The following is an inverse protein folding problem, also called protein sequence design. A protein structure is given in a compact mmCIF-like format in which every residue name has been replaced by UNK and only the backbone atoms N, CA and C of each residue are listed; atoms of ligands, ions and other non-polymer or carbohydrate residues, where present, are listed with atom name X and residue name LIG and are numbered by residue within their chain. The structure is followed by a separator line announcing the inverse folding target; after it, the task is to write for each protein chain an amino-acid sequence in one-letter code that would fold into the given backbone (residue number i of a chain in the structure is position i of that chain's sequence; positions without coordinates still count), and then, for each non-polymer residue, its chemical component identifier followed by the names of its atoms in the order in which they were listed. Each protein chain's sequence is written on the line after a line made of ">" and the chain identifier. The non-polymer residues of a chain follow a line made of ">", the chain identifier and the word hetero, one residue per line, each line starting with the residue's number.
data_IF_969839255034
#
_entry.id   IF_969839255034
#
_cell.length_a   1.000
_cell.length_b   1.000
_cell.length_c   1.000
_cell.angle_alpha   90.00
_cell.angle_beta   90.00
_cell.angle_gamma   90.00
#
_symmetry.space_group_name_H-M   'P 1'
#
loop_
_entity.id
_entity.type
_entity.pdbx_description
1 polymer ?
#
# COMPACT_ATOMS: atom_id res chain seq x y z
N UNK A 1 -3.27 -34.84 -27.03
CA UNK A 1 -2.07 -34.11 -26.16
C UNK A 1 -3.00 -32.90 -25.98
N UNK A 2 -3.21 -32.61 -24.95
CA UNK A 2 -3.57 -30.88 -24.41
C UNK A 2 -2.42 -30.00 -24.57
N UNK A 3 -3.06 -29.17 -25.39
CA UNK A 3 -2.01 -28.00 -26.24
C UNK A 3 -3.58 -26.41 -25.63
N UNK A 4 -2.88 -25.97 -24.85
CA UNK A 4 -3.49 -24.27 -24.32
C UNK A 4 -3.17 -23.43 -25.29
N UNK A 5 -4.16 -23.00 -26.10
CA UNK A 5 -3.78 -21.46 -27.22
C UNK A 5 -3.70 -20.46 -26.07
N UNK A 6 -2.80 -19.39 -26.32
CA UNK A 6 -2.93 -18.61 -25.27
C UNK A 6 -3.33 -17.33 -26.24
N UNK A 7 -4.06 -16.63 -26.09
CA UNK A 7 -4.33 -15.30 -26.90
C UNK A 7 -4.32 -14.37 -25.77
N UNK A 8 -3.44 -13.22 -25.88
CA UNK A 8 -2.98 -12.08 -25.05
C UNK A 8 -2.45 -12.22 -23.66
N UNK A 9 -2.33 -11.18 -23.39
CA UNK A 9 -1.84 -10.66 -22.10
C UNK A 9 -2.73 -10.77 -21.15
N UNK A 10 -3.66 -10.42 -20.98
CA UNK A 10 -5.09 -11.14 -19.79
C UNK A 10 -5.43 -12.03 -19.86
N UNK A 11 -5.05 -13.01 -20.77
CA UNK A 11 -5.06 -14.71 -20.24
C UNK A 11 -3.76 -15.09 -19.42
N UNK A 12 -2.26 -14.47 -19.38
CA UNK A 12 -1.44 -14.70 -19.11
C UNK A 12 -1.60 -13.84 -17.39
N UNK A 13 -2.65 -13.10 -17.25
CA UNK A 13 -2.49 -12.41 -15.84
C UNK A 13 -3.51 -13.46 -15.00
N UNK A 14 -4.29 -13.58 -15.73
CA UNK A 14 -5.26 -14.61 -15.08
C UNK A 14 -4.85 -16.03 -14.91
N UNK A 15 -4.02 -16.58 -15.79
CA UNK A 15 -3.04 -17.83 -15.00
C UNK A 15 -2.22 -17.42 -14.45
N UNK A 16 -1.20 -16.50 -14.45
CA UNK A 16 -0.46 -16.29 -13.03
C UNK A 16 -1.07 -15.90 -11.99
N UNK A 17 -2.50 -15.23 -11.79
CA UNK A 17 -2.99 -15.15 -10.45
C UNK A 17 -3.81 -16.48 -9.76
N UNK A 18 -3.88 -17.23 -11.14
CA UNK A 18 -4.45 -18.84 -10.59
C UNK A 18 -3.19 -19.46 -9.94
N UNK A 19 -1.81 -19.57 -10.58
CA UNK A 19 -0.80 -19.78 -9.96
C UNK A 19 -0.87 -19.58 -8.83
N UNK A 20 -0.85 -18.19 -8.66
CA UNK A 20 0.13 -16.96 -7.15
C UNK A 20 -1.18 -17.55 -6.22
N UNK A 21 -2.41 -17.84 -6.38
CA UNK A 21 -3.41 -18.54 -5.47
C UNK A 21 -2.84 -19.70 -5.38
N UNK A 22 -2.80 -20.77 -6.05
CA UNK A 22 -2.49 -21.94 -6.28
C UNK A 22 -1.40 -22.68 -5.47
N UNK A 23 0.08 -21.78 -5.54
CA UNK A 23 0.95 -22.10 -4.97
C UNK A 23 0.76 -21.20 -3.67
N UNK A 24 -0.04 -20.86 -3.26
CA UNK A 24 -0.16 -19.91 -1.55
C UNK A 24 1.18 -19.03 -1.55
N UNK A 25 1.44 -18.67 -2.31
CA UNK A 25 2.37 -16.94 -2.42
C UNK A 25 0.93 -16.11 -2.14
N UNK A 26 0.92 -16.08 -0.96
CA UNK A 26 -0.05 -14.82 -0.22
C UNK A 26 0.08 -13.82 -0.79
N UNK A 27 -0.44 -12.71 -1.26
CA UNK A 27 -0.38 -11.50 -1.63
C UNK A 27 -0.15 -10.76 -0.08
N UNK A 28 0.07 -10.37 0.25
CA UNK A 28 0.40 -9.20 1.21
C UNK A 28 -0.04 -7.87 1.15
N UNK A 29 -1.04 -7.42 1.30
CA UNK A 29 -1.72 -6.34 0.44
C UNK A 29 -1.88 -5.27 1.47
N UNK A 30 -1.41 -4.22 1.40
CA UNK A 30 -2.22 -3.01 2.66
C UNK A 30 -2.85 -1.90 2.07
N UNK A 31 -3.52 -1.34 2.35
CA UNK A 31 -4.10 -0.54 1.75
C UNK A 31 -3.79 1.04 2.48
N UNK A 32 -3.02 1.81 2.18
CA UNK A 32 -2.60 3.57 2.57
C UNK A 32 -3.71 4.04 1.86
N UNK A 33 -4.09 5.02 2.70
CA UNK A 33 -5.25 6.48 2.43
C UNK A 33 -6.07 6.73 3.48
N UNK A 34 -6.66 7.87 3.19
CA UNK A 34 -7.19 8.84 3.76
C UNK A 34 -8.38 8.91 4.23
N UNK A 35 -9.42 8.61 5.51
CA UNK A 35 -10.70 8.53 5.74
C UNK A 35 -11.02 10.06 5.76
N UNK A 36 -10.84 11.21 5.62
CA UNK A 36 -11.65 12.36 4.87
C UNK A 36 -11.66 12.67 3.48
N UNK A 37 -13.19 13.09 2.82
CA UNK A 37 -13.08 12.96 1.27
C UNK A 37 -12.08 14.52 0.99
N UNK A 38 -12.18 15.26 1.92
CA UNK A 38 -11.52 17.17 1.38
C UNK A 38 -9.75 16.50 1.20
N UNK A 39 -9.31 15.17 1.46
CA UNK A 39 -7.60 15.29 1.37
C UNK A 39 -7.59 15.00 0.07
N UNK A 40 -8.65 14.70 -1.26
CA UNK A 40 -8.09 15.33 -2.41
C UNK A 40 -7.75 16.25 -2.60
N UNK A 41 -8.46 17.59 -2.39
CA UNK A 41 -8.58 18.77 -2.35
C UNK A 41 -6.89 19.59 -2.33
N UNK A 42 -6.30 19.00 -1.45
CA UNK A 42 -5.35 19.22 -0.72
C UNK A 42 -4.08 18.71 -1.35
N UNK A 43 -4.16 17.33 -1.75
CA UNK A 43 -3.00 16.59 -2.49
C UNK A 43 -2.60 17.58 -3.99
N UNK A 44 -4.09 17.59 -4.76
CA UNK A 44 -4.05 18.13 -5.79
C UNK A 44 -4.22 19.71 -6.25
N UNK A 45 -4.48 20.04 -4.79
CA UNK A 45 -4.91 21.77 -5.29
C UNK A 45 -6.14 22.24 -6.05
N UNK A 46 -6.79 23.22 -5.59
CA UNK A 46 -8.30 24.15 -6.16
C UNK A 46 -7.68 25.12 -6.95
N UNK A 47 -8.60 25.81 -7.45
CA UNK A 47 -8.35 26.80 -8.15
C UNK A 47 -7.87 27.87 -7.03
N UNK A 48 -8.09 28.13 -5.73
CA UNK A 48 -7.86 28.99 -4.00
C UNK A 48 -6.38 28.65 -3.72
N UNK A 49 -6.15 26.85 -4.05
CA UNK A 49 -5.05 26.54 -2.97
C UNK A 49 -4.42 25.86 -3.86
N UNK A 50 -2.75 26.41 -3.96
CA UNK A 50 -1.78 25.10 -4.81
C UNK A 50 -2.05 24.18 -3.64
N UNK A 51 -1.40 22.82 -4.88
CA UNK A 51 -1.54 21.53 -4.13
C UNK A 51 -0.11 20.89 -3.27
N UNK A 52 -0.52 20.24 -2.50
CA UNK A 52 -0.09 20.30 -1.21
C UNK A 52 0.60 18.57 -0.97
N UNK A 53 1.05 18.16 -2.25
CA UNK A 53 0.94 16.62 -2.02
C UNK A 53 1.78 15.47 -0.67
N UNK A 54 1.20 14.66 -0.63
CA UNK A 54 1.75 14.10 0.87
C UNK A 54 2.07 12.51 0.65
N UNK A 55 0.59 11.84 -0.03
CA UNK A 55 1.21 10.26 -0.44
C UNK A 55 2.12 10.03 -1.32
N UNK A 56 2.29 10.80 -2.46
CA UNK A 56 3.37 10.43 -3.60
C UNK A 56 4.55 10.81 -2.99
N UNK A 57 4.85 11.72 -2.54
CA UNK A 57 6.69 11.79 -1.71
C UNK A 57 6.75 11.02 -0.95
N UNK A 58 5.45 10.62 0.03
CA UNK A 58 5.87 9.26 1.24
C UNK A 58 6.16 8.00 0.56
N UNK A 59 5.39 7.56 -0.82
CA UNK A 59 5.70 6.31 -1.39
C UNK A 59 7.32 6.57 -2.59
N UNK A 60 7.35 7.79 -3.03
CA UNK A 60 8.70 7.51 -3.17
C UNK A 60 9.67 7.79 -2.69
N UNK A 61 9.92 8.27 -1.38
CA UNK A 61 10.81 7.90 -0.44
C UNK A 61 11.00 6.91 0.17
N UNK A 62 10.06 6.07 0.21
CA UNK A 62 9.87 4.43 0.72
C UNK A 62 10.01 3.64 -0.20
N UNK A 63 10.58 3.87 -1.59
CA UNK A 63 11.00 3.24 -2.57
C UNK A 63 12.66 3.57 -2.55
N UNK A 64 12.93 4.70 -2.29
CA UNK A 64 14.35 4.71 -1.81
C UNK A 64 14.92 3.54 -1.00
N UNK A 65 14.10 3.86 0.01
CA UNK A 65 14.62 3.03 1.17
C UNK A 65 14.35 1.34 1.19
N UNK A 66 13.97 0.90 -0.20
CA UNK A 66 13.49 -0.22 -0.30
C UNK A 66 14.38 -1.42 0.36
N UNK A 67 15.92 -1.51 -0.08
CA UNK A 67 16.92 -1.74 0.04
C UNK A 67 17.04 -1.80 1.49
N UNK A 68 16.61 -1.01 2.41
CA UNK A 68 16.88 -1.04 3.88
C UNK A 68 15.75 -1.64 4.94
N UNK A 69 14.58 -1.57 4.15
CA UNK A 69 13.36 -2.44 4.47
C UNK A 69 13.54 -3.90 4.35
N UNK A 70 14.32 -4.20 3.06
CA UNK A 70 14.47 -5.57 2.91
C UNK A 70 15.57 -6.06 3.62
N UNK A 71 16.52 -5.46 4.17
CA UNK A 71 17.21 -6.10 4.87
C UNK A 71 17.08 -5.94 6.30
N UNK A 72 15.96 -5.35 6.71
CA UNK A 72 15.45 -5.54 7.95
C UNK A 72 14.77 -6.78 8.18
N UNK A 73 13.65 -6.76 7.66
CA UNK A 73 12.42 -7.70 7.65
C UNK A 73 12.74 -9.19 7.32
N UNK A 74 12.12 -10.03 7.93
CA UNK A 74 12.11 -11.30 8.02
C UNK A 74 11.22 -12.25 7.30
N UNK A 75 10.29 -11.76 6.53
CA UNK A 75 9.62 -11.98 5.51
C UNK A 75 8.92 -11.09 5.13
N UNK A 76 8.10 -11.38 3.52
CA UNK A 76 7.45 -10.36 3.12
C UNK A 76 6.23 -10.04 3.47
N UNK A 77 6.01 -10.02 4.60
CA UNK A 77 4.39 -9.51 5.50
C UNK A 77 5.08 -8.77 5.84
N UNK A 78 6.38 -8.62 6.64
CA UNK A 78 7.18 -7.24 7.52
C UNK A 78 7.34 -6.71 6.69
N UNK A 79 8.33 -6.92 5.43
CA UNK A 79 8.37 -6.05 4.78
C UNK A 79 7.26 -5.23 4.02
N UNK A 80 6.25 -5.44 3.93
CA UNK A 80 5.53 -4.94 3.36
C UNK A 80 4.59 -3.57 4.49
N UNK A 81 4.39 -4.69 5.66
CA UNK A 81 3.87 -4.11 7.07
C UNK A 81 4.45 -3.47 7.22
N UNK A 82 5.96 -2.52 7.34
CA UNK A 82 7.17 -1.98 7.33
C UNK A 82 7.03 -0.71 6.23
N UNK A 83 7.06 -0.98 5.21
CA UNK A 83 6.80 0.01 4.15
C UNK A 83 5.23 0.98 4.53
N UNK A 84 4.89 0.18 4.63
CA UNK A 84 2.86 0.71 4.59
C UNK A 84 2.92 1.49 5.83
N UNK A 85 3.90 1.20 6.82
CA UNK A 85 3.56 1.90 8.20
C UNK A 85 4.32 2.86 8.08
N UNK A 86 5.31 2.95 7.21
CA UNK A 86 6.40 3.78 7.16
C UNK A 86 5.90 5.20 6.20
N UNK A 87 5.06 4.66 5.31
CA UNK A 87 4.59 5.62 4.09
C UNK A 87 3.05 6.57 5.20
N UNK A 88 2.88 5.79 6.14
CA UNK A 88 1.65 6.75 6.82
C UNK A 88 2.53 7.37 7.71
N UNK A 89 3.33 7.01 8.45
CA UNK A 89 3.85 7.92 8.88
C UNK A 89 4.47 9.09 8.78
N UNK A 90 5.44 8.96 7.16
CA UNK A 90 6.14 10.04 6.53
C UNK A 90 5.07 10.88 5.92
N UNK A 91 3.83 10.48 5.30
CA UNK A 91 2.70 11.07 4.84
C UNK A 91 1.85 12.43 5.80
N UNK A 92 2.20 11.93 7.01
CA UNK A 92 1.86 12.78 8.39
C UNK A 92 2.66 13.72 9.28
N UNK A 93 4.00 13.54 8.41
CA UNK A 93 5.16 14.36 8.48
C UNK A 93 5.02 15.54 7.55
N UNK A 94 4.87 15.01 6.13
CA UNK A 94 4.84 15.90 5.12
C UNK A 94 3.70 16.59 5.13
N UNK A 95 2.67 16.13 5.55
CA UNK A 95 1.38 17.13 5.85
C UNK A 95 1.50 18.15 7.26
N UNK A 96 2.52 17.77 8.29
CA UNK A 96 2.95 19.01 9.13
C UNK A 96 4.00 19.91 8.56
N UNK A 97 5.09 19.04 7.74
CA UNK A 97 5.85 20.13 7.13
C UNK A 97 5.17 21.02 6.01
N UNK A 98 4.12 20.79 5.72
CA UNK A 98 3.35 21.50 3.69
C UNK A 98 1.97 22.75 5.02
N UNK A 99 2.17 22.78 6.32
CA UNK A 99 1.42 23.33 6.89
C UNK A 99 -0.23 22.94 6.56
N UNK A 100 -0.40 21.57 6.03
CA UNK A 100 -1.98 21.13 5.75
C UNK A 100 -3.09 20.88 6.65
N UNK A 101 -2.38 21.14 8.05
CA UNK A 101 -3.07 20.57 8.99
C UNK A 101 -3.88 21.74 9.53
N UNK A 102 -5.12 21.54 9.52
CA UNK A 102 -5.96 22.92 9.99
C UNK A 102 -6.12 22.12 11.47
N UNK A 103 -6.99 21.10 11.58
CA UNK A 103 -7.38 21.03 12.96
C UNK A 103 -6.80 19.68 13.32
N UNK A 104 -5.43 18.98 12.70
CA UNK A 104 -5.50 17.58 12.81
C UNK A 104 -5.94 16.66 12.00
N UNK A 105 -6.96 17.06 12.26
CA UNK A 105 -8.36 16.03 11.27
C UNK A 105 -7.52 15.17 9.98
N UNK A 106 -6.97 15.54 9.22
CA UNK A 106 -6.77 14.87 7.96
C UNK A 106 -5.47 14.28 8.64
N UNK A 107 -4.61 14.56 9.05
CA UNK A 107 -3.03 14.11 9.67
C UNK A 107 -3.73 12.54 10.62
N UNK A 108 -4.74 13.12 11.32
CA UNK A 108 -5.40 11.75 12.57
C UNK A 108 -6.03 10.75 11.15
N UNK A 109 -6.51 11.22 10.09
CA UNK A 109 -7.25 9.70 9.23
C UNK A 109 -6.39 9.13 8.03
N UNK A 110 -4.94 9.69 8.23
CA UNK A 110 -4.02 8.71 7.24
C UNK A 110 -3.89 7.52 7.95
N UNK A 111 -4.13 6.76 7.56
CA UNK A 111 -3.98 4.96 7.98
C UNK A 111 -3.83 3.89 6.99
N UNK A 112 -2.56 2.76 7.47
CA UNK A 112 -2.46 1.98 7.08
C UNK A 112 -3.04 0.87 7.68
N UNK A 113 -3.59 -0.19 6.73
CA UNK A 113 -4.19 -0.97 7.29
C UNK A 113 -4.48 -2.22 6.26
N UNK A 114 -3.78 -3.48 6.53
CA UNK A 114 -3.95 -4.65 6.09
C UNK A 114 -5.57 -4.64 5.22
N UNK A 115 -5.45 -5.18 3.78
CA UNK A 115 -6.43 -5.48 2.84
C UNK A 115 -7.27 -6.69 3.67
N UNK A 116 -8.32 -6.13 3.76
CA UNK A 116 -9.28 -8.13 4.73
C UNK A 116 -9.52 -9.03 4.03
N UNK A 117 -8.41 -9.36 2.85
CA UNK A 117 -8.49 -10.72 1.94
C UNK A 117 -7.43 -11.13 2.13
N UNK A 118 -6.41 -10.29 2.49
CA UNK A 118 -4.81 -10.97 2.64
C UNK A 118 -4.12 -11.52 4.17
N UNK A 119 -5.02 -12.72 4.64
CA UNK A 119 -4.13 -12.83 5.91
C UNK A 119 -3.30 -14.08 5.05
N UNK A 120 -2.26 -13.68 5.69
CA UNK A 120 -0.51 -14.61 5.42
C UNK A 120 -1.22 -15.95 5.84
N UNK A 121 -1.38 -16.59 4.68
CA UNK A 121 -2.01 -18.59 4.74
C UNK A 121 -1.12 -19.23 5.92
N UNK A 122 -0.14 -18.48 6.78
CA UNK A 122 0.61 -18.84 7.25
C UNK A 122 -0.28 -19.09 9.15
N UNK A 123 -1.49 -17.92 9.49
CA UNK A 123 -2.16 -18.27 10.21
C UNK A 123 -3.32 -18.56 10.34
N UNK A 124 -3.69 -19.63 9.41
CA UNK A 124 -5.32 -19.85 9.25
C UNK A 124 -5.04 -21.36 9.54
N UNK A 125 -4.24 -22.32 9.85
CA UNK A 125 -4.16 -23.58 10.29
C UNK A 125 -3.50 -23.80 11.64
N UNK A 126 -3.58 -23.37 12.68
CA UNK A 126 -3.77 -22.92 14.19
C UNK A 126 -5.30 -23.44 14.78
N UNK A 127 -6.24 -23.23 14.26
CA UNK A 127 -7.47 -24.05 15.42
C UNK A 127 -8.37 -24.90 14.98
N UNK A 128 -8.81 -25.65 15.83
CA UNK A 128 -9.18 -27.05 16.20
C UNK A 128 -8.84 -28.41 15.34
#
# INVERSE_FOLDING_TARGET
>A
MPGAKMTGVLSLTETLDDIAERWGVGTVTWTIGTGVEYSVFIAFGTSRMAARPYLRPALEEASRKLDQFAASANSLAELVRNIALFVEGRAKEILTEKDAVDTGTLRGSVTARPASGGTPAAMASISV
#
